data_IF_813015799751
#
_entry.id   IF_813015799751
#
_cell.length_a   1.000
_cell.length_b   1.000
_cell.length_c   1.000
_cell.angle_alpha   90.00
_cell.angle_beta   90.00
_cell.angle_gamma   90.00
#
_symmetry.space_group_name_H-M   'P 1'
#
loop_
_entity.id
_entity.type
_entity.pdbx_description
1 polymer ?
#
# COMPACT_ATOMS: atom_id res chain seq x y z
N UNK A 1 21.58 -43.91 7.94
CA UNK A 1 21.34 -43.27 8.91
C UNK A 1 22.62 -42.25 9.34
N UNK A 2 23.72 -42.94 9.59
CA UNK A 2 25.06 -42.01 9.37
C UNK A 2 25.04 -40.63 9.08
N UNK A 3 24.87 -40.45 7.52
CA UNK A 3 25.56 -39.39 6.58
C UNK A 3 24.19 -38.29 7.29
N UNK A 4 22.78 -38.92 7.24
CA UNK A 4 21.94 -37.71 7.70
C UNK A 4 22.07 -37.25 8.74
N UNK A 5 22.37 -37.79 9.70
CA UNK A 5 22.95 -36.82 11.50
C UNK A 5 23.85 -36.58 11.00
N UNK A 6 25.40 -36.99 10.56
CA UNK A 6 26.28 -35.57 10.24
C UNK A 6 25.62 -34.48 9.67
N UNK A 7 24.50 -34.40 8.47
CA UNK A 7 24.17 -33.33 7.46
C UNK A 7 23.36 -32.39 8.58
N UNK A 8 22.45 -33.19 9.55
CA UNK A 8 21.59 -32.45 10.61
C UNK A 8 22.83 -31.79 11.20
N UNK A 9 23.63 -32.22 11.73
CA UNK A 9 24.63 -31.89 13.03
C UNK A 9 25.55 -30.41 12.12
N UNK A 10 26.03 -30.72 11.05
CA UNK A 10 26.81 -29.35 10.28
C UNK A 10 25.74 -28.46 9.57
N UNK A 11 24.34 -28.77 9.43
CA UNK A 11 23.40 -27.55 9.20
C UNK A 11 23.59 -26.54 10.51
N UNK A 12 23.03 -27.79 11.65
CA UNK A 12 22.63 -27.26 13.06
C UNK A 12 23.72 -25.88 13.59
N UNK A 13 25.26 -27.09 13.39
CA UNK A 13 26.19 -26.09 13.77
C UNK A 13 26.86 -24.50 12.91
N UNK A 14 26.26 -24.59 11.81
CA UNK A 14 26.08 -23.25 11.08
C UNK A 14 25.18 -22.75 11.30
N UNK A 15 23.93 -23.11 11.45
CA UNK A 15 23.11 -22.24 12.10
C UNK A 15 22.82 -21.39 13.62
N UNK A 16 23.70 -22.25 14.44
CA UNK A 16 24.49 -21.59 15.64
C UNK A 16 25.57 -20.80 15.43
N UNK A 17 26.79 -21.31 14.69
CA UNK A 17 27.71 -20.02 14.47
C UNK A 17 27.25 -18.37 13.88
N UNK A 18 25.89 -18.50 13.07
CA UNK A 18 25.50 -17.67 12.56
C UNK A 18 24.60 -16.50 13.66
N UNK A 19 23.89 -17.52 14.43
CA UNK A 19 23.48 -17.03 15.70
C UNK A 19 23.79 -15.85 16.52
N UNK A 20 25.19 -16.96 16.82
CA UNK A 20 26.36 -15.95 18.02
C UNK A 20 26.40 -14.26 18.01
N UNK A 21 26.38 -13.82 16.78
CA UNK A 21 26.54 -12.20 16.42
C UNK A 21 25.57 -11.63 16.21
N UNK A 22 24.24 -12.06 16.46
CA UNK A 22 22.65 -11.88 16.70
C UNK A 22 22.69 -11.22 17.90
N UNK A 23 21.87 -10.03 18.04
CA UNK A 23 21.68 -9.72 19.37
C UNK A 23 19.94 -10.31 19.98
N UNK A 24 19.53 -10.56 20.71
CA UNK A 24 17.97 -11.50 21.44
C UNK A 24 17.13 -10.46 20.93
N UNK A 25 16.56 -9.24 20.59
CA UNK A 25 16.09 -8.77 19.68
C UNK A 25 16.23 -9.30 18.36
N UNK A 26 16.80 -9.60 17.43
CA UNK A 26 17.35 -9.44 16.35
C UNK A 26 16.62 -11.37 16.16
N UNK A 27 16.96 -11.65 17.03
CA UNK A 27 16.80 -13.65 17.32
C UNK A 27 14.98 -13.24 17.45
N UNK A 28 14.41 -12.63 17.89
CA UNK A 28 13.60 -13.03 18.40
C UNK A 28 12.82 -12.54 17.19
N UNK A 29 12.88 -11.52 16.05
CA UNK A 29 12.28 -10.97 15.07
C UNK A 29 12.45 -12.24 14.06
N UNK A 30 13.56 -12.72 14.01
CA UNK A 30 13.68 -13.88 13.06
C UNK A 30 12.92 -14.89 13.16
N UNK A 31 12.65 -15.47 14.75
CA UNK A 31 11.36 -15.86 15.04
C UNK A 31 10.58 -16.07 14.72
N UNK A 32 9.54 -14.83 15.00
CA UNK A 32 8.68 -14.42 14.76
C UNK A 32 8.82 -14.59 13.23
N UNK A 33 9.32 -13.83 12.06
CA UNK A 33 9.21 -14.03 10.30
C UNK A 33 9.19 -15.42 10.16
N UNK A 34 9.66 -16.47 11.13
CA UNK A 34 9.99 -17.66 10.35
C UNK A 34 8.78 -18.28 10.74
N UNK A 35 8.34 -18.11 11.94
CA UNK A 35 6.99 -18.78 12.25
C UNK A 35 5.91 -18.34 11.14
N UNK A 36 5.86 -16.92 10.94
CA UNK A 36 5.09 -16.37 10.17
C UNK A 36 5.13 -17.02 8.71
N UNK A 37 6.04 -17.27 7.90
CA UNK A 37 6.44 -17.61 7.04
C UNK A 37 6.26 -19.23 6.63
N UNK A 38 6.41 -20.42 8.02
CA UNK A 38 5.83 -21.19 8.11
C UNK A 38 4.31 -21.80 8.10
N UNK A 39 3.54 -20.63 8.86
CA UNK A 39 2.01 -20.20 8.76
C UNK A 39 1.67 -20.45 6.94
N UNK A 40 2.19 -19.47 6.56
CA UNK A 40 2.06 -19.34 4.81
C UNK A 40 1.98 -20.81 4.07
N UNK A 41 3.32 -21.65 4.09
CA UNK A 41 3.64 -22.57 3.15
C UNK A 41 2.62 -23.43 3.80
N UNK A 42 2.30 -23.88 4.94
CA UNK A 42 1.17 -24.26 5.30
C UNK A 42 0.07 -24.12 4.78
N UNK A 43 -0.85 -23.29 4.72
CA UNK A 43 -1.49 -22.40 4.20
C UNK A 43 -1.48 -22.54 2.37
N UNK A 44 -0.46 -23.05 2.05
CA UNK A 44 0.20 -23.18 0.39
C UNK A 44 -0.26 -24.49 0.15
N UNK A 45 0.43 -25.35 1.32
CA UNK A 45 0.28 -27.01 0.94
C UNK A 45 -0.76 -27.48 0.39
N UNK A 46 -1.70 -26.84 1.04
CA UNK A 46 -3.41 -27.49 0.71
C UNK A 46 -3.79 -26.92 -0.74
N UNK A 47 -3.36 -26.09 -1.45
CA UNK A 47 -4.16 -25.46 -2.42
C UNK A 47 -3.08 -25.48 -3.92
N UNK A 48 -2.43 -26.32 -3.90
CA UNK A 48 -1.67 -26.25 -5.06
C UNK A 48 -0.81 -24.91 -6.06
N UNK A 49 -0.91 -23.82 -5.30
CA UNK A 49 -1.07 -22.36 -6.07
C UNK A 49 0.74 -22.34 -5.83
N UNK A 50 1.41 -21.40 -6.47
CA UNK A 50 2.69 -21.02 -6.58
C UNK A 50 2.69 -19.78 -5.63
N UNK A 51 3.73 -19.67 -4.55
CA UNK A 51 3.72 -19.21 -3.12
C UNK A 51 3.17 -17.80 -2.95
N UNK A 52 1.95 -17.30 -2.91
CA UNK A 52 1.64 -16.02 -3.03
C UNK A 52 1.56 -15.20 -1.54
N UNK A 53 2.10 -14.14 -1.29
CA UNK A 53 1.99 -13.78 0.15
C UNK A 53 0.97 -12.92 0.12
N UNK A 54 -0.22 -12.88 0.46
CA UNK A 54 -1.13 -11.65 0.79
C UNK A 54 -0.98 -10.99 1.61
N UNK A 55 -2.04 -9.75 1.02
CA UNK A 55 -1.60 -8.41 1.27
C UNK A 55 -1.19 -7.97 2.94
N UNK A 56 -1.66 -8.84 3.65
CA UNK A 56 -2.07 -8.72 5.37
C UNK A 56 -0.36 -9.59 5.31
N UNK A 57 -0.08 -10.72 4.90
CA UNK A 57 1.23 -11.55 5.24
C UNK A 57 2.18 -10.30 5.08
N UNK A 58 2.41 -9.47 4.05
CA UNK A 58 2.91 -8.48 3.40
C UNK A 58 3.15 -7.18 3.88
N UNK A 59 1.95 -7.02 4.56
CA UNK A 59 2.26 -5.72 5.36
C UNK A 59 2.94 -6.71 6.81
N UNK A 60 2.58 -7.46 7.44
CA UNK A 60 3.43 -7.65 8.50
C UNK A 60 4.49 -7.97 8.53
N UNK A 61 5.35 -8.40 7.55
CA UNK A 61 6.69 -8.62 7.24
C UNK A 61 7.05 -7.59 7.40
N UNK A 62 6.53 -6.61 6.08
CA UNK A 62 7.03 -5.36 5.86
C UNK A 62 6.83 -4.28 7.71
N UNK A 63 6.25 -4.64 8.52
CA UNK A 63 6.08 -4.23 9.67
C UNK A 63 7.32 -4.56 10.32
N UNK A 64 7.17 -5.80 10.25
CA UNK A 64 7.93 -6.57 11.37
C UNK A 64 9.80 -6.22 11.26
N UNK A 65 10.43 -6.41 9.93
CA UNK A 65 11.54 -6.19 9.23
C UNK A 65 11.86 -4.71 8.70
N UNK A 66 10.82 -3.93 8.82
CA UNK A 66 11.86 -2.73 8.20
C UNK A 66 12.32 -1.91 9.21
N UNK A 67 12.18 -2.48 10.43
CA UNK A 67 13.33 -1.41 10.82
C UNK A 67 14.45 -1.75 11.85
N UNK A 68 14.79 -3.37 10.93
CA UNK A 68 16.24 -3.58 11.27
C UNK A 68 16.98 -3.01 9.98
N UNK A 69 18.40 -3.02 10.45
CA UNK A 69 19.32 -2.99 9.77
C UNK A 69 19.65 -4.12 8.24
N UNK A 70 19.80 -2.99 7.37
CA UNK A 70 20.38 -4.28 5.70
C UNK A 70 20.84 -5.29 6.21
N UNK A 71 22.10 -5.07 6.88
CA UNK A 71 22.65 -6.28 6.89
C UNK A 71 22.37 -7.38 8.09
N UNK A 72 21.65 -7.10 9.11
CA UNK A 72 20.86 -7.90 9.64
C UNK A 72 19.90 -8.83 9.09
N UNK A 73 18.81 -7.84 8.05
CA UNK A 73 17.99 -8.16 7.24
C UNK A 73 18.67 -9.45 6.20
N UNK A 74 19.93 -9.21 5.66
CA UNK A 74 20.83 -9.97 4.84
C UNK A 74 21.15 -11.47 5.35
N UNK A 75 21.38 -11.12 6.86
CA UNK A 75 21.78 -12.42 7.83
C UNK A 75 20.40 -13.26 7.61
N UNK A 76 19.07 -12.43 8.32
CA UNK A 76 17.96 -13.65 8.59
C UNK A 76 18.01 -14.81 7.21
N UNK A 77 17.25 -15.73 7.88
CA UNK A 77 16.55 -16.43 6.98
C UNK A 77 15.36 -16.28 6.24
N UNK A 78 14.91 -15.41 5.27
CA UNK A 78 13.73 -15.15 4.25
C UNK A 78 13.72 -15.82 3.36
N UNK A 79 12.78 -16.35 3.41
CA UNK A 79 12.09 -16.65 1.82
C UNK A 79 11.84 -15.41 0.69
N UNK A 80 12.06 -14.40 1.38
CA UNK A 80 11.88 -13.26 0.54
C UNK A 80 13.34 -12.37 0.86
N UNK A 81 13.37 -12.03 -0.68
CA UNK A 81 14.55 -10.75 -1.01
C UNK A 81 14.83 -9.98 0.33
N UNK A 82 15.44 -9.24 1.11
CA UNK A 82 15.27 -7.89 1.78
C UNK A 82 14.68 -6.50 0.99
N UNK A 83 15.54 -6.22 0.20
CA UNK A 83 15.25 -5.06 -1.20
C UNK A 83 13.18 -5.16 -0.98
N UNK A 84 12.69 -6.41 -1.00
CA UNK A 84 10.77 -6.52 -1.55
C UNK A 84 10.25 -6.09 -0.18
N UNK A 85 11.23 -7.01 0.93
CA UNK A 85 10.63 -6.15 2.63
C UNK A 85 10.90 -4.51 2.67
N UNK A 86 11.63 -4.01 2.34
CA UNK A 86 11.33 -2.20 1.97
C UNK A 86 10.67 -2.27 1.55
N UNK A 87 10.73 -2.36 -0.27
CA UNK A 87 9.26 -2.26 -1.10
C UNK A 87 8.03 -2.31 -0.52
N UNK A 88 7.68 -3.41 -0.03
CA UNK A 88 6.00 -3.45 0.67
C UNK A 88 5.96 -2.60 2.01
N UNK A 89 7.49 -1.91 2.91
CA UNK A 89 7.13 -0.96 3.62
C UNK A 89 7.04 0.57 3.10
N UNK A 90 7.43 0.36 1.82
CA UNK A 90 7.56 1.67 0.95
C UNK A 90 5.57 2.15 0.98
N UNK A 91 5.47 1.13 0.25
CA UNK A 91 3.99 1.17 -0.41
C UNK A 91 2.76 0.78 0.68
N UNK A 92 3.03 0.08 1.78
CA UNK A 92 2.27 0.44 2.93
C UNK A 92 2.46 1.94 3.46
N UNK A 93 3.54 2.43 3.62
CA UNK A 93 3.46 3.69 3.81
C UNK A 93 2.99 4.91 2.95
N UNK A 94 3.09 4.71 1.64
CA UNK A 94 2.68 5.65 0.85
C UNK A 94 0.78 5.46 0.61
N UNK A 95 0.52 3.91 0.34
CA UNK A 95 -0.61 4.04 0.70
C UNK A 95 -1.47 4.53 2.04
N UNK A 96 -0.63 4.24 3.44
CA UNK A 96 -1.15 5.03 4.67
C UNK A 96 -1.14 6.64 4.39
N UNK A 97 -0.09 7.44 3.95
CA UNK A 97 -0.24 8.72 3.37
C UNK A 97 -1.31 9.07 2.40
N UNK A 98 -1.63 8.45 1.50
CA UNK A 98 -2.84 8.62 0.37
C UNK A 98 -3.94 8.19 0.83
N UNK A 99 -4.07 7.67 1.92
CA UNK A 99 -5.47 7.42 2.81
C UNK A 99 -5.33 9.03 4.19
N UNK A 100 -4.62 8.72 4.42
CA UNK A 100 -4.78 9.78 5.49
C UNK A 100 -4.86 11.61 4.49
N UNK A 101 -3.97 11.66 3.95
CA UNK A 101 -4.33 13.04 2.59
C UNK A 101 -5.73 12.61 1.51
N UNK A 102 -6.34 12.09 1.67
CA UNK A 102 -7.82 11.82 1.37
C UNK A 102 -8.65 13.18 2.11
N UNK A 103 -9.15 14.13 1.17
CA UNK A 103 -9.53 15.63 2.02
C UNK A 103 -10.93 14.80 2.70
N UNK A 104 -11.02 14.91 3.99
CA UNK A 104 -12.77 14.59 5.14
C UNK A 104 -13.67 15.23 4.16
N UNK A 105 -13.65 16.70 3.06
CA UNK A 105 -14.68 17.15 2.51
C UNK A 105 -14.20 17.56 1.31
N UNK A 106 -15.07 17.17 0.48
CA UNK A 106 -14.95 17.51 -1.03
C UNK A 106 -14.76 18.72 -1.04
N UNK A 107 -13.87 19.03 -1.88
CA UNK A 107 -13.99 20.92 -1.68
C UNK A 107 -15.09 22.21 -1.85
N UNK A 108 -15.31 22.76 -2.58
CA UNK A 108 -16.36 23.49 -2.89
C UNK A 108 -17.29 22.06 -3.60
N UNK A 109 -18.85 22.03 -3.08
CA UNK A 109 -19.42 21.28 -3.61
C UNK A 109 -20.06 21.43 -5.28
N UNK A 110 -20.20 20.42 -5.78
CA UNK A 110 -20.54 20.19 -7.33
C UNK A 110 -21.67 21.38 -7.28
N UNK A 111 -22.20 22.12 -8.48
CA UNK A 111 -22.68 23.10 -8.76
C UNK A 111 -24.31 22.08 -9.24
N UNK A 112 -25.50 22.16 -9.00
CA UNK A 112 -26.56 21.40 -9.47
C UNK A 112 -26.45 21.13 -11.01
N UNK A 113 -26.79 19.86 -10.97
CA UNK A 113 -26.59 19.11 -12.44
C UNK A 113 -27.65 19.99 -13.25
N UNK A 114 -28.78 20.50 -13.19
CA UNK A 114 -29.60 21.23 -13.31
C UNK A 114 -28.78 22.57 -14.46
N UNK A 115 -28.36 23.13 -13.69
CA UNK A 115 -27.56 24.54 -14.14
C UNK A 115 -26.74 24.32 -14.83
N UNK A 116 -25.64 23.19 -14.34
CA UNK A 116 -24.71 23.53 -15.49
C UNK A 116 -25.00 22.55 -16.85
N UNK A 117 -26.07 21.76 -16.91
CA UNK A 117 -27.20 21.42 -17.92
C UNK A 117 -27.58 22.59 -18.77
N UNK A 118 -27.84 23.27 -18.10
CA UNK A 118 -28.56 24.89 -19.03
C UNK A 118 -27.60 25.73 -19.20
N UNK A 119 -26.34 25.91 -18.50
CA UNK A 119 -25.36 26.67 -19.03
C UNK A 119 -24.74 26.26 -20.20
N UNK A 120 -24.58 24.91 -20.30
CA UNK A 120 -24.15 24.20 -21.59
C UNK A 120 -24.71 24.35 -22.89
N UNK A 121 -26.61 24.21 -22.69
CA UNK A 121 -26.96 24.46 -23.67
C UNK A 121 -27.39 26.34 -24.33
N UNK A 122 -27.37 27.06 -22.71
CA UNK A 122 -27.43 28.42 -23.55
C UNK A 122 -25.85 28.82 -24.30
N UNK A 123 -24.40 27.85 -24.28
CA UNK A 123 -23.86 28.17 -25.04
C UNK A 123 -23.99 27.81 -26.13
N UNK A 124 -24.66 26.30 -26.20
CA UNK A 124 -24.37 25.75 -27.76
C UNK A 124 -25.26 26.50 -28.63
N UNK A 125 -26.28 26.82 -27.78
CA UNK A 125 -27.60 27.74 -28.86
C UNK A 125 -27.28 29.17 -29.72
N UNK A 126 -26.02 29.78 -28.80
CA UNK A 126 -25.33 30.71 -28.45
C UNK A 126 -23.73 30.90 -28.60
N UNK A 127 -23.25 30.81 -29.71
CA UNK A 127 -21.86 30.87 -29.42
C UNK A 127 -21.19 31.84 -29.16
N UNK A 128 -21.55 33.09 -29.77
CA UNK A 128 -21.32 34.17 -29.24
C UNK A 128 -21.39 35.15 -28.03
N UNK A 129 -21.98 34.30 -27.33
CA UNK A 129 -22.17 34.66 -25.73
C UNK A 129 -21.23 34.20 -24.93
N UNK A 130 -20.54 35.36 -24.45
CA UNK A 130 -19.09 35.80 -23.26
C UNK A 130 -20.13 34.97 -21.78
N UNK A 131 -19.37 34.31 -20.94
CA UNK A 131 -19.46 33.96 -19.57
C UNK A 131 -20.23 35.12 -18.88
N UNK A 132 -20.03 35.61 -19.43
CA UNK A 132 -20.53 37.21 -18.35
C UNK A 132 -22.09 37.47 -18.50
N UNK A 133 -21.96 37.00 -20.35
CA UNK A 133 -24.01 37.08 -20.73
C UNK A 133 -24.50 35.95 -20.15
N UNK A 134 -23.65 35.24 -20.44
CA UNK A 134 -24.51 33.40 -20.24
C UNK A 134 -24.58 33.92 -18.44
N UNK A 135 -24.25 34.37 -17.62
CA UNK A 135 -24.17 34.71 -16.18
C UNK A 135 -25.76 36.30 -15.64
N UNK A 136 -25.50 36.68 -16.45
CA UNK A 136 -26.58 37.71 -16.84
C UNK A 136 -27.90 37.13 -16.88
N UNK A 137 -27.98 36.21 -17.87
CA UNK A 137 -29.02 35.24 -18.27
C UNK A 137 -29.84 34.39 -17.12
N UNK A 138 -28.31 33.81 -16.39
CA UNK A 138 -28.83 33.10 -15.23
C UNK A 138 -29.21 33.51 -14.18
N UNK A 139 -29.27 34.99 -14.05
CA UNK A 139 -29.61 35.79 -13.31
C UNK A 139 -30.71 36.23 -13.42
N UNK A 140 -31.76 36.57 -14.82
CA UNK A 140 -32.72 36.88 -15.32
C UNK A 140 -33.61 35.70 -15.12
N UNK A 141 -32.85 34.44 -15.44
CA UNK A 141 -33.96 32.99 -14.34
C UNK A 141 -34.13 32.69 -13.23
N UNK A 142 -33.67 33.79 -12.45
CA UNK A 142 -33.81 33.75 -10.79
C UNK A 142 -32.45 32.58 -10.57
N UNK A 143 -31.48 32.25 -10.90
CA UNK A 143 -30.70 31.72 -10.59
C UNK A 143 -29.44 32.03 -10.12
N UNK A 144 -29.07 32.13 -8.57
CA UNK A 144 -28.23 32.34 -7.89
C UNK A 144 -27.11 31.70 -8.23
N UNK A 145 -26.11 31.96 -9.06
CA UNK A 145 -24.73 31.61 -8.93
C UNK A 145 -23.74 32.74 -9.18
N UNK A 146 -22.35 32.42 -8.82
CA UNK A 146 -21.13 33.24 -8.31
C UNK A 146 -20.84 33.13 -9.99
N UNK A 147 -20.39 34.48 -10.71
CA UNK A 147 -19.78 34.36 -11.99
C UNK A 147 -18.26 33.61 -12.48
N UNK A 148 -17.66 33.32 -11.32
CA UNK A 148 -16.70 32.27 -11.45
C UNK A 148 -16.94 31.04 -11.40
N UNK A 149 -18.29 30.90 -11.30
CA UNK A 149 -18.72 29.70 -11.81
C UNK A 149 -19.38 28.60 -12.72
N UNK A 150 -19.82 29.65 -14.11
CA UNK A 150 -19.95 30.26 -15.31
C UNK A 150 -18.90 30.25 -16.26
#
# INVERSE_FOLDING_TARGET
MLLRLACLAVTNTFAALRLLPMGDRDKDVEILALRHQITILERQLGVGASARFAPEDRAFLAALLAPLPRDVLRRLRLLIRPDTVVRWHRDLMTRRHARACVPKRRGRPPTVRSIRALVLRLIRANPSWGYRRVHGELTTLGIKVAVSTV
#
